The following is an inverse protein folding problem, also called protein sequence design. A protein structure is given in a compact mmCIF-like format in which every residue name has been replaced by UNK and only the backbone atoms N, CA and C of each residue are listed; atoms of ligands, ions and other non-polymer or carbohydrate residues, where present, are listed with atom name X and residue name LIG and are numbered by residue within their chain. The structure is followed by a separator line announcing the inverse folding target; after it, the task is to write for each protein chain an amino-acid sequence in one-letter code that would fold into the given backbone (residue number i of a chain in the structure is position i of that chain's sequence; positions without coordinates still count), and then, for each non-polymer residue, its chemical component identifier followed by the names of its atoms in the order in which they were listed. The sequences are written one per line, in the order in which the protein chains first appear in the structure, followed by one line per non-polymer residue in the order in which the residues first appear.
data_IF_310294705000
#
_entry.id   IF_310294705000
#
_cell.length_a   1.000
_cell.length_b   1.000
_cell.length_c   1.000
_cell.angle_alpha   90.00
_cell.angle_beta   90.00
_cell.angle_gamma   90.00
#
_symmetry.space_group_name_H-M   'P 1'
#
loop_
_entity.id
_entity.type
_entity.pdbx_description
1 polymer ?
#
# COMPACT_ATOMS: atom_id res chain seq x y z
N UNK A 1 5.49 15.47 -2.60
CA UNK A 1 4.52 14.31 -3.02
C UNK A 1 3.02 14.61 -2.86
N UNK A 2 2.22 14.10 -3.81
CA UNK A 2 0.85 13.89 -3.15
C UNK A 2 0.25 12.85 -2.95
N UNK A 3 0.17 12.19 -2.14
CA UNK A 3 -0.51 10.37 -2.00
C UNK A 3 -1.89 10.91 -1.19
N UNK A 4 -2.89 9.56 -1.69
CA UNK A 4 -3.79 9.06 -2.06
C UNK A 4 -4.69 7.94 -1.94
N UNK A 5 -5.42 7.56 -1.25
CA UNK A 5 -5.84 6.04 -0.65
C UNK A 5 -6.97 5.85 -1.81
N UNK A 6 -6.66 4.41 -2.49
CA UNK A 6 -7.69 4.49 -3.72
C UNK A 6 -8.49 3.18 -2.88
N UNK A 7 -9.62 2.53 -3.06
CA UNK A 7 -10.21 1.31 -3.11
C UNK A 7 -9.77 0.73 -4.23
N UNK A 8 -9.40 -0.91 -3.95
CA UNK A 8 -9.71 -1.45 -5.40
C UNK A 8 -11.27 -1.71 -6.08
N UNK A 9 -11.01 -1.76 -7.13
CA UNK A 9 -12.44 -1.65 -7.78
C UNK A 9 -12.92 -3.10 -8.87
N UNK A 10 -11.53 -3.75 -9.92
CA UNK A 10 -11.64 -4.47 -10.34
C UNK A 10 -10.88 -4.85 -11.33
N UNK A 11 -10.62 -5.70 -12.00
CA UNK A 11 -9.09 -6.24 -12.56
C UNK A 11 -7.90 -7.12 -12.18
N UNK A 12 -7.01 -7.59 -12.72
CA UNK A 12 -6.01 -8.10 -12.61
C UNK A 12 -4.36 -7.36 -12.33
N UNK A 13 -3.82 -7.87 -11.74
CA UNK A 13 -2.72 -7.32 -10.94
C UNK A 13 -1.64 -7.68 -12.56
N UNK A 14 -0.98 -6.79 -13.34
CA UNK A 14 -0.14 -7.04 -14.65
C UNK A 14 1.07 -5.98 -14.45
N UNK A 15 1.90 -6.22 -14.09
CA UNK A 15 3.26 -5.31 -13.94
C UNK A 15 3.88 -4.92 -15.40
N UNK A 16 4.14 -3.98 -15.71
CA UNK A 16 4.56 -2.93 -16.75
C UNK A 16 6.25 -3.41 -16.72
N UNK A 17 6.56 -4.52 -17.67
CA UNK A 17 7.85 -4.46 -17.73
C UNK A 17 9.12 -3.35 -18.05
N UNK A 18 9.95 -3.43 -17.21
CA UNK A 18 11.00 -2.25 -16.77
C UNK A 18 10.76 -1.50 -15.58
N UNK A 19 9.31 -0.60 -15.08
CA UNK A 19 9.48 -0.24 -14.57
C UNK A 19 8.53 -1.03 -13.05
N UNK A 20 7.59 -2.17 -13.26
CA UNK A 20 7.81 -3.11 -11.21
C UNK A 20 8.21 -4.36 -11.97
N UNK A 21 8.97 -4.79 -11.03
CA UNK A 21 9.48 -6.36 -10.93
C UNK A 21 8.89 -7.03 -10.03
N UNK A 22 7.62 -6.71 -9.10
CA UNK A 22 6.95 -7.45 -8.70
C UNK A 22 5.31 -6.73 -8.20
N UNK A 23 4.36 -7.05 -8.34
CA UNK A 23 3.17 -6.68 -7.46
C UNK A 23 2.44 -7.53 -6.89
N UNK A 24 2.15 -7.50 -5.94
CA UNK A 24 0.97 -8.58 -4.96
C UNK A 24 -0.08 -7.78 -4.04
N UNK A 25 -1.14 -8.57 -3.90
CA UNK A 25 -1.82 -7.91 -2.43
C UNK A 25 -1.14 -8.42 -1.03
N UNK A 26 -1.17 -7.83 -0.14
CA UNK A 26 -0.50 -8.10 1.17
C UNK A 26 -1.77 -7.60 2.35
N UNK A 27 -1.69 -8.90 3.31
CA UNK A 27 -2.56 -8.38 4.34
C UNK A 27 -1.87 -7.66 5.44
N UNK A 28 -2.48 -6.45 5.64
CA UNK A 28 -2.14 -5.29 6.74
C UNK A 28 -1.44 -6.09 7.84
N UNK A 29 -1.26 -7.25 8.25
CA UNK A 29 -0.70 -8.10 8.96
C UNK A 29 0.51 -8.48 8.75
N UNK A 30 0.89 -8.95 7.39
CA UNK A 30 2.00 -9.68 6.43
C UNK A 30 2.42 -9.13 5.10
N UNK A 31 2.94 -7.94 6.02
CA UNK A 31 3.45 -6.94 4.92
C UNK A 31 4.58 -6.72 5.01
N UNK A 32 5.24 -6.88 3.68
CA UNK A 32 6.83 -6.85 3.31
C UNK A 32 7.49 -5.74 4.12
N UNK A 33 8.86 -5.79 3.54
CA UNK A 33 9.90 -4.81 4.42
C UNK A 33 9.05 -3.32 3.79
N UNK A 34 8.36 -2.22 4.24
CA UNK A 34 7.96 -0.78 3.55
C UNK A 34 8.98 0.22 3.86
N UNK A 35 8.93 0.67 3.45
CA UNK A 35 9.38 1.93 3.67
C UNK A 35 9.32 3.09 4.89
N UNK A 36 10.07 3.85 6.09
CA UNK A 36 9.93 4.05 7.06
C UNK A 36 8.95 5.71 6.84
N UNK A 37 7.69 5.52 7.69
CA UNK A 37 6.83 6.37 7.78
C UNK A 37 7.17 7.88 7.94
N UNK A 38 8.32 7.78 8.88
CA UNK A 38 9.20 9.18 9.59
C UNK A 38 9.63 10.03 8.43
N UNK A 39 10.11 9.62 7.22
CA UNK A 39 10.96 10.50 6.13
C UNK A 39 10.09 10.06 4.93
N UNK A 40 9.01 9.07 4.45
CA UNK A 40 8.63 8.96 3.42
C UNK A 40 7.07 9.15 3.35
N UNK A 41 6.33 9.23 2.49
CA UNK A 41 4.95 9.55 1.94
C UNK A 41 4.77 8.46 2.05
N UNK A 42 5.48 7.43 1.16
CA UNK A 42 4.64 6.20 1.16
C UNK A 42 4.76 5.10 2.26
N UNK A 43 5.43 5.35 3.25
CA UNK A 43 5.76 4.75 4.50
C UNK A 43 4.36 5.28 5.16
N UNK A 44 4.10 6.51 5.10
CA UNK A 44 3.02 7.64 5.83
C UNK A 44 1.39 6.76 5.54
N UNK A 45 1.61 6.58 3.89
CA UNK A 45 0.36 6.13 3.38
C UNK A 45 -0.24 4.89 3.91
N UNK A 46 1.22 4.04 4.07
CA UNK A 46 0.95 2.40 4.31
C UNK A 46 0.54 1.95 5.76
N UNK A 47 1.27 3.16 6.38
CA UNK A 47 0.83 3.15 8.17
C UNK A 47 -0.60 3.63 8.32
N UNK A 48 -0.81 4.82 7.60
CA UNK A 48 -2.43 5.52 8.09
C UNK A 48 -3.64 4.32 7.64
N UNK A 49 -3.38 3.67 6.23
CA UNK A 49 -4.04 2.31 5.90
C UNK A 49 -4.65 1.06 7.07
N UNK A 50 -3.53 0.62 7.15
CA UNK A 50 -3.19 -0.65 8.50
C UNK A 50 -3.81 0.42 9.75
N UNK A 51 -3.87 1.31 10.54
CA UNK A 51 -4.52 1.92 11.10
C UNK A 51 -6.02 1.75 10.87
N UNK A 52 -6.13 2.69 10.04
CA UNK A 52 -7.64 2.49 9.36
C UNK A 52 -8.44 1.05 9.64
N UNK A 53 -7.58 -0.04 8.74
CA UNK A 53 -7.93 -1.15 8.87
C UNK A 53 -8.37 -1.93 10.45
N UNK A 54 -7.28 -1.44 10.81
CA UNK A 54 -7.42 -2.13 12.42
C UNK A 54 -8.26 -1.42 13.73
N UNK A 55 -8.75 -0.31 13.00
CA UNK A 55 -10.03 0.53 13.72
C UNK A 55 -11.11 0.06 13.23
N UNK A 56 -11.27 -0.70 12.15
CA UNK A 56 -12.41 -0.75 11.76
C UNK A 56 -13.08 0.16 10.88
N UNK A 57 -12.09 1.32 10.90
CA UNK A 57 -12.75 2.90 9.64
C UNK A 57 -12.94 2.35 8.47
N UNK A 58 -12.68 1.37 8.07
CA UNK A 58 -12.90 0.55 6.61
C UNK A 58 -12.69 -1.07 6.47
#
# INVERSE_FOLDING_TARGET
MLGFHADYKSGEIVPEPGEIEEANFYDVDDLPTVPSAENSVAGELIKMYVEQVRNGDI
#
